data_IF_814714444457
#
_entry.id   IF_814714444457
#
_cell.length_a   1.000
_cell.length_b   1.000
_cell.length_c   1.000
_cell.angle_alpha   90.00
_cell.angle_beta   90.00
_cell.angle_gamma   90.00
#
_symmetry.space_group_name_H-M   'P 1'
#
loop_
_entity.id
_entity.type
_entity.pdbx_description
1 polymer ?
#
# COMPACT_ATOMS: atom_id res chain seq x y z
N UNK A 1 -25.09 32.77 8.70
CA UNK A 1 -25.98 31.54 9.77
C UNK A 1 -26.60 30.63 8.88
N UNK A 2 -27.43 30.53 8.10
CA UNK A 2 -27.54 29.75 7.24
C UNK A 2 -27.17 28.67 6.05
N UNK A 3 -26.45 29.55 5.64
CA UNK A 3 -25.86 29.05 4.50
C UNK A 3 -24.50 27.92 5.04
N UNK A 4 -23.90 28.29 6.39
CA UNK A 4 -22.95 27.54 6.78
C UNK A 4 -23.42 25.81 7.61
N UNK A 5 -24.41 26.35 8.16
CA UNK A 5 -25.61 24.83 8.53
C UNK A 5 -25.83 23.73 7.26
N UNK A 6 -26.27 24.74 6.33
CA UNK A 6 -26.56 23.95 4.99
C UNK A 6 -25.20 23.24 4.44
N UNK A 7 -23.83 24.03 4.39
CA UNK A 7 -22.91 23.13 4.14
C UNK A 7 -22.39 22.36 4.71
N UNK A 8 -22.68 22.17 6.30
CA UNK A 8 -22.18 21.49 7.00
C UNK A 8 -23.03 20.23 7.03
N UNK A 9 -24.46 20.12 6.48
CA UNK A 9 -25.22 18.86 6.08
C UNK A 9 -25.32 18.68 4.53
N UNK A 10 -24.99 18.72 4.04
CA UNK A 10 -24.41 18.47 2.91
C UNK A 10 -23.00 17.78 2.98
N UNK A 11 -21.90 17.78 3.56
CA UNK A 11 -20.65 17.33 3.55
C UNK A 11 -21.15 15.93 4.67
N UNK A 12 -21.85 16.05 5.31
CA UNK A 12 -22.10 15.00 6.79
C UNK A 12 -22.88 13.99 5.65
N UNK A 13 -23.92 14.59 4.34
CA UNK A 13 -24.71 13.66 3.72
C UNK A 13 -24.02 13.00 2.82
N UNK A 14 -22.52 13.44 2.33
CA UNK A 14 -21.44 12.99 1.17
C UNK A 14 -20.69 12.10 2.07
N UNK A 15 -20.40 12.22 3.38
CA UNK A 15 -20.05 11.08 3.79
C UNK A 15 -20.86 9.97 4.21
N UNK A 16 -22.06 9.78 4.38
CA UNK A 16 -22.57 8.86 4.36
C UNK A 16 -22.91 8.34 3.18
N UNK A 17 -23.24 8.98 1.94
CA UNK A 17 -23.31 8.58 0.70
C UNK A 17 -22.21 8.11 0.37
N UNK A 18 -21.03 8.31 0.43
CA UNK A 18 -19.59 7.56 0.24
C UNK A 18 -19.48 6.35 1.11
N UNK A 19 -19.98 6.64 2.45
CA UNK A 19 -20.04 5.01 3.02
C UNK A 19 -20.83 4.32 2.45
N UNK A 20 -21.92 4.51 1.87
CA UNK A 20 -22.69 3.71 1.14
C UNK A 20 -21.78 2.83 0.00
N UNK A 21 -21.18 3.90 -0.56
CA UNK A 21 -20.61 2.99 -2.15
C UNK A 21 -19.45 1.99 -1.22
N UNK A 22 -19.07 2.14 -0.77
CA UNK A 22 -18.17 1.12 0.20
C UNK A 22 -19.14 -0.18 0.40
N UNK A 23 -19.92 -0.04 0.98
CA UNK A 23 -20.93 -0.82 1.69
C UNK A 23 -21.79 -2.03 0.76
N UNK A 24 -22.37 -1.06 -0.14
CA UNK A 24 -23.63 -1.11 -1.17
C UNK A 24 -23.00 -1.33 -2.70
N UNK A 25 -23.53 -2.39 -3.08
CA UNK A 25 -23.41 -1.97 -4.64
C UNK A 25 -23.75 -0.89 -5.50
N UNK A 26 -22.67 -0.07 -6.06
CA UNK A 26 -23.38 1.77 -6.45
C UNK A 26 -24.37 1.48 -7.52
N UNK A 27 -25.28 2.29 -7.33
CA UNK A 27 -26.29 2.63 -8.03
C UNK A 27 -26.58 3.66 -9.01
N UNK A 28 -26.83 4.37 -10.32
CA UNK A 28 -26.60 5.10 -10.94
C UNK A 28 -27.48 6.49 -10.45
N UNK A 29 -28.41 6.60 -9.74
CA UNK A 29 -29.19 7.17 -8.96
C UNK A 29 -28.11 7.76 -7.80
N UNK A 30 -27.68 6.84 -6.85
CA UNK A 30 -26.82 7.32 -5.49
C UNK A 30 -25.69 7.78 -6.28
N UNK A 31 -24.59 7.42 -7.33
CA UNK A 31 -23.73 8.57 -7.66
C UNK A 31 -24.16 10.19 -8.19
N UNK A 32 -25.27 9.71 -8.95
CA UNK A 32 -25.99 11.17 -9.71
C UNK A 32 -26.29 11.90 -8.55
N UNK A 33 -27.27 11.46 -7.10
CA UNK A 33 -27.25 12.26 -5.85
C UNK A 33 -26.37 12.81 -5.55
N UNK A 34 -24.99 12.06 -5.12
CA UNK A 34 -23.76 11.97 -4.36
C UNK A 34 -23.04 13.39 -5.47
N UNK A 35 -23.24 13.68 -6.49
CA UNK A 35 -22.43 14.22 -7.82
C UNK A 35 -23.49 15.97 -7.59
N UNK A 36 -25.11 16.04 -7.56
CA UNK A 36 -25.49 16.91 -7.24
C UNK A 36 -25.38 17.63 -5.92
N UNK A 37 -24.90 16.92 -4.74
CA UNK A 37 -24.52 17.46 -3.63
C UNK A 37 -23.34 17.89 -3.51
N UNK A 38 -22.83 17.41 -4.20
CA UNK A 38 -21.03 17.70 -4.03
C UNK A 38 -21.33 19.70 -4.96
N UNK A 39 -21.65 18.97 -5.95
CA UNK A 39 -22.22 20.77 -6.99
C UNK A 39 -22.80 21.45 -5.83
N UNK A 40 -23.57 21.31 -5.55
CA UNK A 40 -23.91 22.19 -4.11
C UNK A 40 -23.15 22.75 -3.34
N UNK A 41 -22.20 21.74 -2.71
CA UNK A 41 -21.32 22.14 -1.77
C UNK A 41 -20.61 23.03 -2.15
N UNK A 42 -20.22 22.66 -3.54
CA UNK A 42 -19.25 23.17 -4.04
C UNK A 42 -19.48 24.93 -4.81
N UNK A 43 -21.04 25.58 -4.74
CA UNK A 43 -21.34 26.44 -5.64
C UNK A 43 -21.52 27.22 -3.84
N UNK A 44 -22.14 26.71 -2.16
CA UNK A 44 -22.05 27.19 -1.43
C UNK A 44 -20.59 27.52 -0.99
N UNK A 45 -19.34 26.37 -1.29
CA UNK A 45 -18.09 27.04 -1.21
C UNK A 45 -17.60 28.17 -1.62
N UNK A 46 -17.99 28.33 -2.98
CA UNK A 46 -17.54 30.02 -3.36
C UNK A 46 -18.37 30.67 -3.10
N UNK A 47 -19.38 30.94 -2.53
CA UNK A 47 -20.11 31.92 -1.53
C UNK A 47 -19.10 31.99 -0.18
N UNK A 48 -18.91 31.29 0.30
CA UNK A 48 -18.12 30.89 1.63
C UNK A 48 -16.92 30.93 1.73
N UNK A 49 -16.14 32.30 2.27
CA UNK A 49 -14.82 32.35 1.79
C UNK A 49 -14.14 31.35 2.86
N UNK A 50 -14.71 31.03 3.72
CA UNK A 50 -13.47 29.77 4.52
C UNK A 50 -13.53 28.42 3.75
N UNK A 51 -14.35 27.84 2.56
CA UNK A 51 -13.92 27.11 1.91
C UNK A 51 -13.54 26.85 0.44
N UNK A 52 -13.25 28.65 0.11
CA UNK A 52 -12.42 28.75 -1.17
C UNK A 52 -11.02 27.59 -1.65
N UNK A 53 -10.01 27.59 -0.15
CA UNK A 53 -8.99 26.45 -0.21
C UNK A 53 -9.43 25.16 -0.35
N UNK A 54 -10.87 24.59 -0.38
CA UNK A 54 -11.09 23.33 -0.96
C UNK A 54 -11.41 22.62 -2.01
N UNK A 55 -11.13 23.90 -2.59
CA UNK A 55 -12.01 24.05 -4.28
C UNK A 55 -10.86 22.76 -4.84
N UNK A 56 -9.65 22.52 -5.01
CA UNK A 56 -9.19 21.51 -5.16
C UNK A 56 -9.78 19.81 -4.93
N UNK A 57 -9.90 20.02 -3.46
CA UNK A 57 -10.38 19.00 -2.86
C UNK A 57 -11.57 18.37 -3.32
N UNK A 58 -12.62 19.31 -3.70
CA UNK A 58 -14.55 18.98 -4.22
C UNK A 58 -14.36 18.76 -5.86
N UNK A 59 -12.92 19.21 -6.47
CA UNK A 59 -12.90 18.97 -7.60
C UNK A 59 -12.43 17.08 -8.01
N UNK A 60 -11.24 16.96 -6.92
CA UNK A 60 -10.61 15.43 -6.57
C UNK A 60 -12.17 14.51 -5.92
N UNK A 61 -13.30 14.90 -5.52
CA UNK A 61 -14.41 13.98 -5.14
C UNK A 61 -14.80 14.00 -6.45
N UNK A 62 -15.06 15.04 -7.10
CA UNK A 62 -16.00 15.14 -8.45
C UNK A 62 -15.12 14.16 -9.41
N UNK A 63 -13.80 14.00 -9.65
CA UNK A 63 -12.56 13.49 -10.30
C UNK A 63 -13.39 11.61 -10.18
N UNK A 64 -13.58 11.52 -8.52
CA UNK A 64 -13.84 10.03 -8.09
C UNK A 64 -15.01 9.56 -8.41
N UNK A 65 -16.41 10.19 -8.11
CA UNK A 65 -17.52 9.86 -8.52
C UNK A 65 -18.04 9.95 -10.04
N UNK A 66 -16.56 10.22 -10.98
CA UNK A 66 -16.82 10.67 -12.71
C UNK A 66 -16.30 9.12 -12.92
N UNK A 67 -15.40 8.43 -12.19
CA UNK A 67 -14.88 7.34 -12.48
C UNK A 67 -15.78 6.47 -12.01
N UNK A 68 -16.33 6.00 -10.78
CA UNK A 68 -17.78 5.50 -10.28
C UNK A 68 -18.48 5.30 -11.64
N UNK A 69 -18.79 6.47 -12.27
CA UNK A 69 -19.50 6.62 -12.97
C UNK A 69 -19.75 5.25 -14.85
N UNK A 70 -18.40 5.63 -14.82
CA UNK A 70 -17.96 4.61 -16.14
C UNK A 70 -17.86 3.18 -16.02
N UNK A 71 -17.86 2.72 -14.82
CA UNK A 71 -18.00 1.38 -14.37
C UNK A 71 -19.18 0.57 -14.44
N UNK A 72 -19.77 -0.25 -15.20
CA UNK A 72 -21.09 -0.93 -15.73
C UNK A 72 -21.48 -1.54 -14.69
N UNK A 73 -22.30 -1.13 -13.40
CA UNK A 73 -22.64 -1.28 -12.84
C UNK A 73 -23.66 -2.69 -12.61
N UNK A 74 -23.95 -3.01 -13.66
CA UNK A 74 -25.07 -3.87 -14.07
C UNK A 74 -24.06 -5.38 -14.01
N UNK A 75 -22.61 -5.12 -14.53
CA UNK A 75 -21.92 -6.46 -14.26
C UNK A 75 -20.82 -6.24 -13.41
N UNK A 76 -20.58 -5.49 -12.06
CA UNK A 76 -19.97 -5.36 -11.18
C UNK A 76 -20.30 -6.03 -9.79
N UNK A 77 -19.85 -7.28 -9.47
CA UNK A 77 -20.23 -7.49 -8.22
C UNK A 77 -19.87 -7.43 -6.75
N UNK A 78 -18.55 -6.30 -7.30
CA UNK A 78 -17.90 -6.02 -5.76
C UNK A 78 -17.85 -4.18 -5.78
N UNK A 79 -17.84 -3.78 -4.59
CA UNK A 79 -17.98 -2.04 -4.31
C UNK A 79 -16.65 -1.57 -4.69
N UNK A 80 -17.28 -0.60 -6.05
CA UNK A 80 -16.15 0.46 -6.48
C UNK A 80 -14.75 1.13 -5.88
N UNK A 81 -15.09 1.09 -4.49
CA UNK A 81 -14.14 1.41 -3.19
C UNK A 81 -13.88 0.95 -2.44
N UNK A 82 -12.70 0.34 -2.09
CA UNK A 82 -12.16 -0.48 -0.86
C UNK A 82 -12.81 0.10 0.39
N UNK A 83 -12.36 -0.60 1.42
CA UNK A 83 -13.15 0.08 2.57
C UNK A 83 -12.24 1.04 2.88
N UNK A 84 -10.83 0.97 2.86
CA UNK A 84 -9.81 2.37 2.78
C UNK A 84 -10.16 3.02 2.15
N UNK A 85 -10.49 3.50 0.98
CA UNK A 85 -10.67 4.44 0.21
C UNK A 85 -11.99 4.90 0.47
N UNK A 86 -12.84 4.31 0.83
CA UNK A 86 -13.79 4.66 1.96
C UNK A 86 -13.32 5.62 3.05
N UNK A 87 -12.48 5.06 4.05
CA UNK A 87 -11.95 5.74 4.74
C UNK A 87 -11.40 7.47 4.64
N UNK A 88 -10.55 6.85 3.38
CA UNK A 88 -9.68 8.19 2.91
C UNK A 88 -10.84 9.51 2.72
N UNK A 89 -11.70 9.06 2.18
CA UNK A 89 -13.12 9.86 1.62
C UNK A 89 -13.85 10.61 2.64
N UNK A 90 -13.86 9.92 3.36
CA UNK A 90 -14.76 10.33 4.83
C UNK A 90 -14.33 10.88 5.45
N UNK A 91 -12.89 10.81 5.65
CA UNK A 91 -11.86 11.59 6.62
C UNK A 91 -11.69 13.38 6.10
N UNK A 92 -11.56 12.92 4.76
CA UNK A 92 -11.24 14.38 4.14
C UNK A 92 -12.60 15.27 4.29
N UNK A 93 -13.92 14.70 3.98
CA UNK A 93 -15.06 15.01 4.47
C UNK A 93 -15.30 15.46 6.26
N UNK A 94 -14.71 14.61 6.64
CA UNK A 94 -14.40 15.20 7.91
C UNK A 94 -13.94 16.60 8.58
N UNK A 95 -12.78 16.27 7.94
CA UNK A 95 -11.81 17.56 7.88
C UNK A 95 -12.59 18.63 7.22
N UNK A 96 -13.37 19.15 6.19
CA UNK A 96 -14.11 20.11 5.93
C UNK A 96 -14.93 20.64 6.94
N UNK A 97 -15.72 19.47 7.35
CA UNK A 97 -17.07 19.56 8.22
C UNK A 97 -16.29 20.25 9.53
N UNK A 98 -15.17 19.88 9.75
CA UNK A 98 -14.56 20.24 11.07
C UNK A 98 -14.24 21.78 10.96
N UNK A 99 -13.76 22.60 10.00
CA UNK A 99 -13.01 23.76 9.38
C UNK A 99 -14.49 24.27 9.26
N UNK A 100 -15.76 24.19 8.84
CA UNK A 100 -16.93 24.57 9.23
C UNK A 100 -17.61 25.06 10.66
N UNK A 101 -17.01 24.63 11.11
CA UNK A 101 -17.24 25.09 12.41
C UNK A 101 -17.07 25.74 13.42
N UNK A 102 -15.19 26.34 12.81
CA UNK A 102 -14.46 27.05 13.68
C UNK A 102 -13.88 26.84 15.21
N UNK A 103 -14.29 25.48 15.26
CA UNK A 103 -13.73 24.83 16.27
C UNK A 103 -12.02 24.57 16.73
N UNK A 104 -11.78 24.33 15.89
CA UNK A 104 -10.05 24.34 16.00
C UNK A 104 -9.60 24.22 14.95
N UNK A 105 -9.03 25.47 13.88
CA UNK A 105 -7.99 25.24 13.31
C UNK A 105 -7.30 23.52 13.24
N UNK A 106 -7.95 23.14 12.53
CA UNK A 106 -7.09 22.15 12.41
C UNK A 106 -5.24 21.85 11.93
N UNK A 107 -4.91 22.10 13.55
CA UNK A 107 -2.94 22.23 14.00
C UNK A 107 -2.30 21.20 12.34
N UNK A 108 -1.82 21.80 11.44
CA UNK A 108 -1.17 21.63 10.47
C UNK A 108 -1.39 20.83 9.57
N UNK A 109 -2.62 20.62 9.63
CA UNK A 109 -3.41 20.15 7.99
C UNK A 109 -3.43 20.84 6.32
N UNK A 110 -2.40 20.38 5.66
CA UNK A 110 -2.18 21.50 4.14
C UNK A 110 -3.30 20.76 3.51
N UNK A 111 -4.12 21.65 2.93
CA UNK A 111 -5.32 21.12 2.54
C UNK A 111 -4.58 20.95 1.03
N UNK A 112 -3.74 20.73 0.42
CA UNK A 112 -3.23 20.93 -1.18
C UNK A 112 -2.53 19.35 -1.04
N UNK A 113 -2.47 18.38 0.14
CA UNK A 113 -1.30 17.19 0.82
C UNK A 113 -2.93 16.32 0.34
N UNK A 114 -4.66 16.63 0.98
CA UNK A 114 -5.63 16.35 1.01
C UNK A 114 -6.12 16.11 -0.67
N UNK A 115 -5.87 17.39 -1.50
CA UNK A 115 -6.97 17.42 -2.56
C UNK A 115 -5.86 16.17 -3.55
N UNK A 116 -4.27 16.36 -3.38
CA UNK A 116 -3.02 15.26 -4.35
C UNK A 116 -2.91 13.54 -3.71
N UNK A 117 -3.59 13.23 -2.57
CA UNK A 117 -3.95 12.07 -1.97
C UNK A 117 -5.02 11.57 -3.02
N UNK A 118 -6.53 12.38 -3.02
CA UNK A 118 -7.40 11.95 -3.38
C UNK A 118 -7.35 12.26 -4.91
N UNK A 119 -6.31 13.06 -6.03
CA UNK A 119 -5.93 12.58 -6.87
C UNK A 119 -5.39 11.32 -7.49
N UNK A 120 -4.44 11.26 -6.37
CA UNK A 120 -3.71 9.79 -6.21
C UNK A 120 -4.84 8.40 -6.60
N UNK A 121 -5.78 8.35 -5.87
CA UNK A 121 -6.72 7.90 -5.39
C UNK A 121 -8.04 7.36 -6.26
N UNK A 122 -8.02 8.67 -7.51
CA UNK A 122 -8.46 9.11 -8.47
C UNK A 122 -7.65 8.47 -9.95
N UNK A 123 -6.62 8.44 -9.99
CA UNK A 123 -5.62 8.07 -10.64
C UNK A 123 -5.52 6.41 -11.26
N UNK A 124 -5.46 6.11 -9.66
CA UNK A 124 -5.49 4.56 -8.92
C UNK A 124 -6.64 3.83 -9.88
N UNK A 125 -7.95 4.16 -9.63
CA UNK A 125 -9.22 3.55 -9.87
C UNK A 125 -9.40 3.85 -11.29
N UNK A 126 -9.14 5.00 -11.65
CA UNK A 126 -9.23 5.47 -13.49
C UNK A 126 -8.87 4.48 -14.11
N UNK A 127 -7.21 3.63 -13.69
CA UNK A 127 -6.38 2.77 -13.87
C UNK A 127 -6.98 1.16 -13.98
N UNK A 128 -7.44 1.09 -12.59
CA UNK A 128 -8.36 -0.21 -12.47
C UNK A 128 -9.38 -0.64 -13.14
N UNK A 129 -10.10 0.63 -13.05
CA UNK A 129 -11.19 0.16 -14.52
C UNK A 129 -10.74 0.38 -15.67
N UNK A 130 -10.19 1.19 -16.26
CA UNK A 130 -9.33 0.69 -17.57
C UNK A 130 -9.07 -0.52 -17.53
N UNK A 131 -8.19 -1.21 -16.98
CA UNK A 131 -7.72 -2.91 -16.91
C UNK A 131 -8.89 -3.52 -17.50
N UNK A 132 -10.08 -3.65 -15.98
CA UNK A 132 -11.42 -4.32 -16.39
C UNK A 132 -12.11 -4.26 -17.54
N UNK A 133 -12.31 -3.01 -17.73
CA UNK A 133 -13.10 -2.62 -18.91
C UNK A 133 -12.09 -3.57 -20.37
N UNK A 134 -10.98 -3.43 -20.58
CA UNK A 134 -10.24 -3.98 -21.69
C UNK A 134 -10.35 -5.31 -21.87
N UNK A 135 -9.89 -6.15 -20.28
CA UNK A 135 -10.35 -7.32 -20.28
C UNK A 135 -11.68 -7.82 -20.56
N UNK A 136 -12.50 -7.01 -20.01
CA UNK A 136 -14.14 -7.25 -20.49
C UNK A 136 -14.14 -7.77 -22.29
N UNK A 137 -13.82 -6.58 -22.60
CA UNK A 137 -13.45 -6.54 -24.19
C UNK A 137 -13.10 -7.58 -24.57
N UNK A 138 -11.61 -8.08 -24.43
CA UNK A 138 -11.20 -9.58 -24.82
C UNK A 138 -12.07 -10.70 -24.53
N UNK A 139 -12.81 -10.52 -23.29
CA UNK A 139 -13.48 -11.79 -23.41
C UNK A 139 -14.67 -12.11 -24.10
N UNK A 140 -14.84 -11.44 -24.31
CA UNK A 140 -16.18 -11.24 -25.13
C UNK A 140 -15.84 -11.04 -27.21
N UNK A 141 -14.70 -11.27 -27.67
CA UNK A 141 -14.38 -11.73 -28.63
C UNK A 141 -15.39 -13.53 -29.30
N UNK A 142 -16.12 -13.54 -29.99
CA UNK A 142 -16.73 -14.64 -30.29
C UNK A 142 -15.60 -15.99 -30.50
N UNK A 143 -15.66 -16.59 -30.12
CA UNK A 143 -15.04 -17.76 -30.27
C UNK A 143 -15.37 -18.35 -31.67
N UNK A 144 -15.37 -17.84 -33.02
CA UNK A 144 -15.98 -18.38 -34.21
C UNK A 144 -14.73 -17.97 -35.56
N UNK A 145 -13.84 -18.75 -35.21
CA UNK A 145 -13.14 -18.78 -36.24
C UNK A 145 -11.42 -19.47 -35.66
N UNK A 146 -12.12 -20.86 -34.95
CA UNK A 146 -11.01 -22.12 -34.55
C UNK A 146 -11.51 -23.46 -34.78
N UNK A 147 -12.39 -23.54 -35.41
CA UNK A 147 -12.61 -24.95 -35.92
C UNK A 147 -12.84 -25.63 -37.26
N UNK A 148 -12.07 -25.40 -38.03
CA UNK A 148 -11.41 -26.16 -39.28
C UNK A 148 -10.06 -26.37 -39.76
N UNK A 149 -9.55 -27.14 -40.14
CA UNK A 149 -8.34 -28.03 -40.37
C UNK A 149 -7.19 -27.79 -39.28
N UNK A 150 -7.24 -29.05 -38.67
CA UNK A 150 -5.92 -29.55 -39.52
C UNK A 150 -6.55 -31.50 -39.01
N UNK A 151 -6.39 -31.69 -39.93
CA UNK A 151 -6.42 -33.08 -40.02
C UNK A 151 -4.86 -33.89 -39.76
N UNK A 152 -4.69 -35.03 -39.18
CA UNK A 152 -3.65 -36.12 -39.20
C UNK A 152 -1.94 -35.43 -39.27
N UNK A 153 -1.38 -35.53 -38.21
CA UNK A 153 -0.24 -36.72 -38.29
C UNK A 153 0.12 -36.74 -36.93
N UNK A 154 0.13 -37.89 -36.35
CA UNK A 154 1.29 -38.48 -35.62
C UNK A 154 2.43 -39.18 -35.70
N UNK A 155 3.17 -38.78 -34.70
CA UNK A 155 4.69 -40.00 -35.00
C UNK A 155 4.57 -40.66 -32.88
N UNK A 156 4.05 -41.60 -33.26
CA UNK A 156 4.24 -42.54 -31.87
C UNK A 156 5.77 -42.85 -31.73
N UNK A 157 6.16 -42.16 -30.67
CA UNK A 157 7.45 -41.62 -29.65
C UNK A 157 7.29 -42.83 -27.91
N UNK A 158 7.11 -43.67 -28.18
CA UNK A 158 7.83 -44.68 -27.27
C UNK A 158 8.65 -44.03 -26.37
N UNK A 159 8.01 -43.90 -25.12
CA UNK A 159 9.18 -43.32 -23.85
C UNK A 159 9.47 -44.39 -23.06
N UNK A 160 10.12 -45.13 -22.29
CA UNK A 160 10.33 -46.13 -21.98
C UNK A 160 10.31 -46.27 -20.29
N UNK A 161 10.07 -45.98 -19.29
CA UNK A 161 9.53 -45.83 -18.13
C UNK A 161 10.42 -46.02 -16.93
N UNK A 162 11.75 -46.13 -17.44
CA UNK A 162 12.73 -46.83 -16.17
C UNK A 162 14.02 -45.89 -15.98
N UNK A 163 13.71 -44.36 -16.23
CA UNK A 163 14.75 -43.15 -15.78
C UNK A 163 14.35 -42.15 -14.90
N UNK A 164 14.00 -42.58 -13.62
CA UNK A 164 13.98 -41.30 -12.48
C UNK A 164 14.84 -41.37 -11.57
N UNK A 165 16.16 -41.66 -11.86
CA UNK A 165 17.18 -41.34 -10.55
C UNK A 165 16.81 -39.80 -9.69
N UNK A 166 16.41 -40.31 -8.63
CA UNK A 166 16.70 -38.99 -7.48
C UNK A 166 18.06 -38.30 -7.15
N UNK A 167 18.21 -37.35 -7.74
CA UNK A 167 19.21 -36.40 -7.17
C UNK A 167 18.51 -35.58 -5.85
N UNK A 168 19.50 -35.27 -4.81
CA UNK A 168 19.07 -34.61 -3.59
C UNK A 168 19.06 -32.93 -4.21
N UNK A 169 18.00 -32.28 -3.59
CA UNK A 169 18.13 -30.63 -3.38
C UNK A 169 19.14 -30.39 -3.00
N UNK A 170 19.84 -29.15 -3.30
CA UNK A 170 21.00 -28.34 -2.28
C UNK A 170 19.72 -27.40 -2.11
N UNK A 171 20.68 -26.93 -0.44
CA UNK A 171 20.39 -26.01 0.46
C UNK A 171 19.81 -24.97 0.19
N UNK A 172 19.04 -24.00 1.08
CA UNK A 172 18.65 -22.55 1.18
C UNK A 172 19.61 -21.82 0.73
N UNK A 173 19.58 -21.09 0.11
CA UNK A 173 20.00 -19.66 -0.59
C UNK A 173 20.22 -18.48 0.53
N UNK A 174 20.66 -18.58 1.25
CA UNK A 174 20.69 -16.88 2.20
C UNK A 174 21.33 -15.54 1.59
N UNK A 175 20.75 -14.83 0.73
CA UNK A 175 21.64 -13.58 0.90
C UNK A 175 21.72 -13.01 1.69
N UNK A 176 23.53 -12.70 2.01
CA UNK A 176 23.92 -11.83 2.94
C UNK A 176 24.23 -11.07 2.33
N UNK A 177 23.81 -9.61 2.92
CA UNK A 177 24.16 -8.40 2.74
C UNK A 177 25.16 -7.58 3.59
N UNK A 178 26.08 -8.39 3.76
CA UNK A 178 27.16 -7.51 4.38
C UNK A 178 27.99 -7.10 3.54
N UNK A 179 28.27 -5.73 2.87
CA UNK A 179 29.39 -5.02 2.35
C UNK A 179 28.57 -3.62 2.04
N UNK A 180 27.78 -2.82 3.19
CA UNK A 180 28.25 -1.28 3.37
C UNK A 180 29.29 -0.75 3.24
N UNK A 181 29.95 0.30 2.35
CA UNK A 181 31.31 0.76 2.89
C UNK A 181 31.48 1.89 3.65
N UNK A 182 32.08 1.39 4.61
CA UNK A 182 32.57 2.02 5.60
C UNK A 182 33.48 3.21 5.35
N UNK A 183 32.99 3.93 5.05
CA UNK A 183 34.00 5.76 4.68
C UNK A 183 33.20 7.09 5.11
N UNK A 184 33.19 7.15 6.43
CA UNK A 184 33.26 8.23 6.74
C UNK A 184 33.94 8.32 8.56
N UNK A 185 35.45 8.40 8.19
CA UNK A 185 35.94 8.81 9.18
C UNK A 185 36.42 10.06 9.10
N UNK A 186 36.69 10.75 10.54
CA UNK A 186 36.92 12.14 10.94
C UNK A 186 38.01 13.27 10.48
N UNK A 187 37.96 13.88 10.70
CA UNK A 187 38.87 15.33 10.99
C UNK A 187 39.14 16.01 9.60
N UNK A 188 39.23 17.03 9.54
CA UNK A 188 40.23 18.48 9.14
C UNK A 188 39.25 20.28 9.50
N UNK A 189 39.39 20.33 11.05
CA UNK A 189 39.67 21.82 11.51
C UNK A 189 39.74 22.63 10.53
N UNK A 190 38.63 23.50 9.72
CA UNK A 190 39.13 24.71 8.86
C UNK A 190 38.00 25.73 9.25
N UNK A 191 38.67 26.86 10.38
CA UNK A 191 37.77 28.15 10.78
C UNK A 191 37.62 28.79 9.74
N UNK A 192 36.47 29.19 9.13
CA UNK A 192 35.71 30.07 8.81
C UNK A 192 34.91 31.25 8.96
N UNK A 193 34.53 32.30 9.19
CA UNK A 193 34.17 33.49 9.33
C UNK A 193 32.70 33.17 9.32
N UNK A 194 31.66 34.16 11.06
CA UNK A 194 30.77 34.12 10.89
C UNK A 194 29.88 34.90 9.72
N UNK A 195 28.66 34.38 9.21
CA UNK A 195 28.02 34.93 7.92
C UNK A 195 27.24 36.06 8.84
N UNK A 196 26.32 37.20 8.33
CA UNK A 196 25.57 38.16 8.86
C UNK A 196 24.43 37.95 9.52
N UNK A 197 23.57 38.38 10.77
CA UNK A 197 22.10 38.36 10.61
C UNK A 197 21.43 38.85 9.33
N UNK A 198 20.61 38.23 9.54
CA UNK A 198 18.67 38.33 9.06
C UNK A 198 18.35 37.71 7.81
N UNK A 199 17.33 36.44 7.92
CA UNK A 199 16.16 36.45 7.83
C UNK A 199 15.03 35.56 8.32
N UNK A 200 13.95 35.81 8.56
CA UNK A 200 12.76 35.12 9.96
C UNK A 200 12.21 33.60 8.44
N UNK A 201 11.97 33.22 9.85
CA UNK A 201 10.88 32.31 9.09
C UNK A 201 10.57 31.41 7.73
N UNK A 202 11.14 30.60 7.31
CA UNK A 202 10.46 29.66 6.53
C UNK A 202 11.07 28.70 6.10
N UNK A 203 10.54 27.31 7.16
CA UNK A 203 11.66 26.10 7.61
C UNK A 203 10.77 25.00 6.57
N UNK A 204 11.21 25.59 5.02
CA UNK A 204 10.84 24.51 4.29
C UNK A 204 10.90 23.17 5.10
N UNK A 205 10.62 22.60 5.36
CA UNK A 205 11.17 20.99 5.52
C UNK A 205 11.65 20.26 4.59
N UNK A 206 13.46 20.02 4.39
CA UNK A 206 13.89 19.59 3.49
C UNK A 206 13.44 18.33 3.81
N UNK A 207 12.40 17.59 2.47
CA UNK A 207 12.32 16.47 1.91
C UNK A 207 13.37 15.56 1.93
N UNK A 208 14.17 15.11 2.83
CA UNK A 208 14.91 14.26 2.86
C UNK A 208 14.99 12.97 2.22
N UNK A 209 15.60 12.21 1.36
CA UNK A 209 15.65 11.26 0.37
C UNK A 209 16.43 10.06 1.47
N UNK A 210 15.75 9.21 0.97
CA UNK A 210 15.89 8.08 2.06
C UNK A 210 15.68 6.73 1.44
N UNK A 211 16.52 5.69 1.41
CA UNK A 211 16.94 4.21 1.06
C UNK A 211 15.66 3.14 1.31
N UNK A 212 14.98 2.61 0.24
CA UNK A 212 13.28 1.75 1.22
C UNK A 212 13.79 0.34 0.17
N UNK A 213 13.74 -0.67 0.69
CA UNK A 213 13.65 -1.98 0.09
C UNK A 213 11.81 -1.64 -0.64
N UNK A 214 11.69 -2.10 -2.41
CA UNK A 214 10.64 -1.98 -2.87
C UNK A 214 10.06 -3.63 -3.03
N UNK A 215 9.03 -3.48 -2.38
CA UNK A 215 8.25 -5.35 -2.45
C UNK A 215 7.00 -4.78 -2.92
N UNK A 216 6.22 -6.18 -4.07
CA UNK A 216 5.33 -5.77 -4.54
C UNK A 216 4.35 -7.32 -3.48
N UNK A 217 2.89 -6.74 -3.48
CA UNK A 217 1.86 -7.71 -2.53
C UNK A 217 0.69 -7.36 -3.52
N UNK A 218 0.29 -8.24 -4.12
CA UNK A 218 -0.82 -8.83 -5.43
C UNK A 218 -0.34 -7.64 -6.64
N UNK A 219 -1.27 -6.12 -6.33
CA UNK A 219 -1.19 -5.52 -7.85
C UNK A 219 -0.46 -4.30 -7.30
N UNK A 220 0.17 -4.71 -5.94
CA UNK A 220 0.47 -2.90 -5.04
C UNK A 220 1.66 -3.11 -4.65
N UNK A 221 2.27 -2.04 -4.88
CA UNK A 221 3.94 -1.51 -4.25
C UNK A 221 4.01 -1.07 -2.78
N UNK A 222 4.88 -1.65 -1.76
CA UNK A 222 4.96 -1.33 -1.27
C UNK A 222 6.42 -1.02 -0.79
N UNK A 223 7.18 -0.04 0.26
CA UNK A 223 8.41 0.71 0.86
C UNK A 223 8.66 0.54 2.27
N UNK A 224 9.46 -0.34 2.15
CA UNK A 224 9.96 -0.50 3.93
C UNK A 224 11.47 0.16 4.02
N UNK A 225 11.51 0.54 4.96
CA UNK A 225 12.87 1.69 5.26
C UNK A 225 14.22 0.47 5.54
N UNK A 226 15.08 0.62 4.30
CA UNK A 226 16.14 -0.23 4.54
C UNK A 226 16.80 -0.62 5.69
N UNK A 227 16.82 0.60 6.65
CA UNK A 227 17.33 0.62 7.83
C UNK A 227 16.59 -0.73 8.66
N UNK A 228 15.32 -0.79 8.75
CA UNK A 228 14.60 -1.80 9.65
C UNK A 228 14.61 -3.03 9.14
N UNK A 229 15.17 -3.58 8.12
CA UNK A 229 15.40 -4.97 7.68
C UNK A 229 16.46 -5.46 7.62
N UNK A 230 16.58 -6.74 8.13
CA UNK A 230 17.93 -8.03 8.56
C UNK A 230 17.91 -8.39 7.73
N UNK A 231 17.28 -8.77 6.86
CA UNK A 231 17.37 -10.09 5.43
C UNK A 231 15.97 -10.12 4.59
N UNK A 232 16.62 -11.07 3.09
CA UNK A 232 14.83 -11.49 2.59
C UNK A 232 15.64 -12.50 2.72
N UNK A 233 14.38 -13.55 3.06
CA UNK A 233 14.36 -15.03 3.18
C UNK A 233 13.61 -15.84 2.12
N UNK A 234 14.06 -16.19 1.12
CA UNK A 234 12.88 -17.69 0.33
C UNK A 234 12.62 -18.25 1.34
N UNK A 235 11.32 -18.79 1.56
CA UNK A 235 10.62 -19.71 2.55
C UNK A 235 10.03 -20.94 1.51
N UNK A 236 10.46 -22.09 1.76
CA UNK A 236 9.37 -23.36 1.00
C UNK A 236 8.08 -23.15 2.40
N UNK A 237 7.10 -24.29 2.37
CA UNK A 237 5.75 -24.53 2.66
C UNK A 237 6.27 -25.41 4.04
N UNK A 238 7.61 -26.22 4.33
CA UNK A 238 8.27 -26.82 5.11
C UNK A 238 9.26 -26.32 6.22
N UNK A 239 9.04 -24.83 5.97
CA UNK A 239 9.98 -24.11 6.61
C UNK A 239 8.57 -23.27 7.86
N UNK A 240 7.18 -23.35 7.26
CA UNK A 240 6.19 -22.72 8.19
C UNK A 240 5.45 -23.33 8.99
N UNK A 241 5.33 -22.85 10.12
CA UNK A 241 4.68 -23.64 11.19
C UNK A 241 3.41 -22.78 11.34
N UNK A 242 2.33 -23.15 11.33
CA UNK A 242 1.01 -22.61 12.11
C UNK A 242 0.56 -22.70 13.44
N UNK A 243 0.73 -22.24 13.98
CA UNK A 243 0.55 -21.81 15.53
C UNK A 243 -0.60 -21.31 16.04
N UNK A 244 -1.84 -21.93 16.26
CA UNK A 244 -3.17 -21.40 16.17
C UNK A 244 -3.53 -20.45 14.92
N UNK A 245 -4.00 -19.42 14.65
CA UNK A 245 -3.88 -18.72 13.64
C UNK A 245 -2.73 -17.52 13.32
N UNK A 246 -1.61 -17.90 13.65
CA UNK A 246 -0.01 -17.25 13.14
C UNK A 246 0.28 -17.84 12.65
N UNK A 247 1.49 -17.40 11.35
CA UNK A 247 1.99 -18.54 10.96
C UNK A 247 3.89 -18.18 11.40
N UNK A 248 4.59 -18.64 11.75
CA UNK A 248 5.90 -19.14 12.33
C UNK A 248 6.59 -18.93 11.26
N UNK A 249 8.18 -18.78 11.19
CA UNK A 249 9.01 -19.61 11.02
C UNK A 249 10.30 -19.85 11.73
N UNK A 250 11.23 -20.94 11.17
CA UNK A 250 12.01 -20.97 12.26
C UNK A 250 13.67 -20.43 11.57
N UNK A 251 14.27 -19.27 12.37
CA UNK A 251 15.01 -18.94 11.11
C UNK A 251 16.08 -18.56 12.37
N UNK A 252 17.76 -20.14 11.95
CA UNK A 252 18.68 -19.56 13.18
C UNK A 252 18.23 -20.04 14.61
N UNK A 253 17.41 -21.14 15.23
CA UNK A 253 16.90 -21.06 15.90
C UNK A 253 15.55 -20.15 16.95
N UNK A 254 15.52 -19.18 16.38
CA UNK A 254 14.60 -18.13 16.51
C UNK A 254 12.90 -18.17 15.94
N UNK A 255 11.98 -18.27 16.60
CA UNK A 255 10.80 -18.68 15.91
C UNK A 255 10.32 -16.66 15.93
N UNK A 256 10.10 -16.73 14.63
CA UNK A 256 9.58 -15.30 13.96
C UNK A 256 8.60 -15.57 13.71
N UNK A 257 7.25 -14.66 14.22
CA UNK A 257 6.03 -14.24 12.91
C UNK A 257 6.22 -13.76 11.65
N UNK A 258 5.73 -14.17 10.90
CA UNK A 258 5.09 -14.03 9.69
C UNK A 258 3.67 -13.52 9.75
N UNK A 259 3.79 -12.09 9.29
CA UNK A 259 2.54 -11.24 9.02
C UNK A 259 2.18 -11.30 7.03
N UNK A 260 1.58 -11.87 6.84
CA UNK A 260 1.03 -11.56 5.17
C UNK A 260 0.31 -9.85 5.53
N UNK A 261 0.64 -8.82 4.32
CA UNK A 261 0.94 -7.09 4.06
C UNK A 261 -0.65 -7.31 3.52
N UNK A 262 -1.27 -8.07 3.55
CA UNK A 262 -2.41 -7.56 2.30
C UNK A 262 -3.57 -8.07 3.49
N UNK A 263 -3.45 -9.16 4.68
CA UNK A 263 -4.31 -9.49 6.11
C UNK A 263 -3.91 -8.08 6.60
N UNK A 264 -2.94 -7.50 6.84
CA UNK A 264 -2.73 -6.48 8.12
C UNK A 264 -3.31 -5.15 7.03
N UNK A 265 -3.79 -5.26 5.79
CA UNK A 265 -4.41 -3.80 5.67
C UNK A 265 -5.99 -4.34 5.14
N UNK A 266 -6.03 -5.28 5.69
CA UNK A 266 -8.16 -5.30 6.01
C UNK A 266 -8.51 -5.77 4.47
N UNK A 267 -7.36 -6.24 3.65
CA UNK A 267 -7.86 -6.77 1.98
C UNK A 267 -8.20 -8.56 2.24
N UNK A 268 -9.11 -8.88 1.99
CA UNK A 268 -9.93 -9.83 1.81
C UNK A 268 -8.54 -10.81 1.08
N UNK A 269 -8.16 -11.91 1.75
CA UNK A 269 -7.31 -12.95 0.96
C UNK A 269 -7.83 -13.51 -0.09
N UNK A 270 -6.89 -13.53 -1.03
CA UNK A 270 -6.94 -13.62 -2.77
C UNK A 270 -7.30 -15.41 -2.43
N UNK A 271 -8.30 -15.58 -3.16
CA UNK A 271 -9.46 -16.37 -3.67
C UNK A 271 -8.67 -16.94 -4.53
N UNK A 272 -7.23 -17.05 -4.76
CA UNK A 272 -7.10 -17.72 -6.22
C UNK A 272 -6.77 -19.16 -5.45
N UNK A 273 -6.89 -20.16 -6.72
CA UNK A 273 -6.33 -21.80 -6.70
C UNK A 273 -5.12 -21.51 -6.32
N UNK A 274 -4.62 -21.28 -5.13
CA UNK A 274 -3.57 -21.74 -4.87
C UNK A 274 -2.85 -23.05 -4.30
N UNK A 275 -3.46 -24.01 -5.47
CA UNK A 275 -2.85 -24.93 -5.76
C UNK A 275 -1.18 -25.15 -5.69
N UNK A 276 -0.17 -25.17 -4.87
CA UNK A 276 1.38 -26.01 -5.19
C UNK A 276 2.26 -24.28 -4.79
N UNK A 277 1.76 -22.81 -4.52
CA UNK A 277 2.81 -22.44 -4.31
C UNK A 277 4.16 -22.95 -3.09
N UNK A 278 4.83 -23.33 -3.99
CA UNK A 278 6.00 -24.04 -3.42
C UNK A 278 6.79 -23.31 -2.50
N UNK A 279 6.96 -22.14 -2.77
CA UNK A 279 7.74 -21.04 -2.19
C UNK A 279 7.29 -19.89 -1.82
N UNK A 280 7.71 -19.09 -1.00
CA UNK A 280 7.28 -17.85 -0.15
C UNK A 280 8.45 -17.19 -0.04
N UNK A 281 8.16 -15.29 -0.36
CA UNK A 281 9.36 -14.74 0.11
C UNK A 281 8.98 -13.52 1.35
N UNK A 282 10.19 -14.00 2.30
CA UNK A 282 9.96 -12.97 3.54
C UNK A 282 10.32 -12.00 3.40
N UNK A 283 10.27 -10.77 4.15
CA UNK A 283 11.26 -9.82 4.83
C UNK A 283 11.07 -9.98 6.19
N UNK A 284 12.16 -10.20 6.85
CA UNK A 284 12.86 -10.10 7.87
C UNK A 284 13.29 -8.94 8.05
N UNK A 285 12.41 -8.23 9.20
CA UNK A 285 12.65 -6.24 9.98
C UNK A 285 12.79 -6.64 11.08
N UNK A 286 13.25 -5.87 12.04
CA UNK A 286 13.17 -5.12 13.56
C UNK A 286 12.22 -4.61 13.77
N UNK A 287 11.40 -4.55 14.38
CA UNK A 287 10.18 -3.61 15.34
C UNK A 287 10.12 -3.53 16.52
N UNK A 288 10.28 -2.96 17.09
CA UNK A 288 10.24 -2.70 18.69
C UNK A 288 10.91 -3.53 19.29
N UNK A 289 12.56 -3.73 18.85
CA UNK A 289 12.99 -4.62 19.50
C UNK A 289 12.97 -6.39 19.48
N UNK A 290 11.75 -6.50 18.19
CA UNK A 290 11.98 -7.73 17.60
C UNK A 290 11.62 -8.12 16.36
N UNK A 291 12.04 -9.35 16.00
CA UNK A 291 12.02 -9.77 14.32
C UNK A 291 10.75 -9.88 14.48
N UNK A 292 10.20 -9.55 12.96
CA UNK A 292 9.10 -10.24 12.69
C UNK A 292 9.32 -10.17 10.94
N UNK A 293 8.28 -11.19 10.38
CA UNK A 293 8.70 -11.21 8.95
C UNK A 293 7.48 -10.60 8.38
N UNK A 294 7.81 -9.87 6.78
CA UNK A 294 6.98 -9.58 6.04
C UNK A 294 6.77 -10.74 5.05
N UNK A 295 5.41 -11.32 4.61
CA UNK A 295 5.33 -12.34 3.19
C UNK A 295 4.92 -10.80 2.33
N UNK A 296 5.49 -10.96 1.06
CA UNK A 296 5.23 -10.66 -0.72
C UNK A 296 5.95 -11.60 -1.41
N UNK A 297 4.99 -10.85 -2.55
CA UNK A 297 4.83 -11.68 -4.17
C UNK A 297 6.27 -11.73 -4.70
N UNK A 298 6.99 -10.17 -4.57
CA UNK A 298 8.17 -9.78 -5.48
C UNK A 298 8.96 -8.68 -4.54
N UNK A 299 10.44 -8.63 -4.86
CA UNK A 299 11.04 -7.62 -4.58
C UNK A 299 11.89 -7.34 -5.88
N UNK A 300 11.66 -5.95 -5.31
CA UNK A 300 12.06 -5.13 -6.92
C UNK A 300 13.47 -4.52 -7.03
N UNK A 301 14.13 -4.06 -5.39
CA UNK A 301 15.60 -3.36 -4.70
C UNK A 301 15.48 -2.57 -3.90
N UNK A 302 16.40 -2.17 -4.04
CA UNK A 302 16.48 -1.07 -2.74
C UNK A 302 16.38 0.29 -3.39
N UNK A 303 15.63 1.46 -3.42
CA UNK A 303 15.61 2.55 -3.99
C UNK A 303 15.66 4.10 -2.92
N UNK A 304 15.84 4.73 -3.37
CA UNK A 304 16.32 6.38 -2.76
C UNK A 304 15.12 6.99 -3.06
N UNK A 305 13.81 7.04 -2.00
CA UNK A 305 12.56 7.37 -2.22
C UNK A 305 12.50 8.86 -1.22
N UNK A 306 11.82 10.11 -2.09
CA UNK A 306 11.10 11.19 -1.21
C UNK A 306 9.95 10.69 -0.70
N UNK A 307 9.81 10.69 0.68
CA UNK A 307 8.87 10.09 1.05
C UNK A 307 7.46 11.56 1.69
N UNK A 308 6.59 11.77 1.26
CA UNK A 308 5.58 12.20 1.44
C UNK A 308 4.47 12.00 2.94
N UNK A 309 4.88 12.22 3.78
CA UNK A 309 4.76 11.75 4.70
C UNK A 309 2.95 11.80 5.34
N UNK A 310 1.87 11.19 5.29
CA UNK A 310 0.33 11.51 5.34
C UNK A 310 0.48 12.63 6.54
N UNK A 311 -0.41 13.53 6.59
CA UNK A 311 -1.07 14.28 7.46
C UNK A 311 -1.32 13.48 8.42
N UNK A 312 -1.18 13.64 10.02
CA UNK A 312 -2.13 13.53 10.93
C UNK A 312 -3.13 12.41 10.93
N UNK A 313 -3.95 12.87 10.20
CA UNK A 313 -5.30 12.19 9.60
C UNK A 313 -5.29 11.08 8.91
N UNK A 314 -4.81 10.99 7.98
CA UNK A 314 -4.34 9.97 6.82
C UNK A 314 -3.03 9.21 7.91
N UNK A 315 -2.52 9.62 8.96
CA UNK A 315 -1.80 8.70 10.09
C UNK A 315 -2.62 8.13 10.74
N UNK A 316 -3.99 7.67 10.74
CA UNK A 316 -4.14 6.85 11.10
C UNK A 316 -4.63 5.42 10.92
N UNK A 317 -4.20 5.12 9.39
CA UNK A 317 -4.10 3.67 8.88
C UNK A 317 -2.64 2.68 9.39
N UNK A 318 -3.33 2.03 10.58
CA UNK A 318 -1.95 1.48 10.90
C UNK A 318 -1.26 0.90 10.12
N UNK A 319 -0.28 1.13 10.44
CA UNK A 319 1.05 1.01 9.37
C UNK A 319 1.49 1.09 8.20
N UNK A 320 0.88 2.58 7.54
CA UNK A 320 1.46 3.39 6.65
C UNK A 320 1.95 4.23 7.15
N UNK A 321 3.05 4.91 6.85
CA UNK A 321 3.72 5.73 7.21
C UNK A 321 3.44 7.12 6.38
N UNK A 322 3.09 6.91 5.21
CA UNK A 322 3.46 7.52 4.05
C UNK A 322 3.00 7.19 2.45
N UNK A 323 3.36 7.76 1.31
CA UNK A 323 3.56 7.93 0.01
C UNK A 323 4.60 7.93 -0.64
N UNK A 324 5.32 7.84 -1.82
CA UNK A 324 6.34 7.85 -2.58
C UNK A 324 6.01 7.48 -3.79
N UNK A 325 6.71 7.44 -4.89
CA UNK A 325 6.44 7.53 -6.38
C UNK A 325 7.44 6.76 -6.79
N UNK A 326 7.64 5.46 -7.08
CA UNK A 326 8.66 4.47 -7.90
C UNK A 326 8.34 4.50 -9.47
N UNK A 327 9.12 4.44 -9.96
CA UNK A 327 9.51 3.74 -11.68
C UNK A 327 9.92 2.53 -11.40
N UNK A 328 9.00 1.48 -11.63
CA UNK A 328 9.97 0.11 -11.78
C UNK A 328 10.21 0.10 -13.28
N UNK A 329 11.89 -0.55 -12.95
CA UNK A 329 12.55 -0.84 -14.07
C UNK A 329 12.41 -1.92 -14.97
N UNK A 330 11.27 -2.31 -15.72
CA UNK A 330 10.75 -3.73 -15.86
C UNK A 330 11.70 -3.73 -17.41
N UNK A 331 12.86 -4.87 -17.36
CA UNK A 331 13.60 -5.47 -18.00
C UNK A 331 13.09 -5.43 -19.49
N UNK A 332 11.69 -5.57 -19.28
CA UNK A 332 11.17 -6.11 -20.76
C UNK A 332 10.59 -4.94 -21.78
N UNK A 333 11.72 -4.47 -22.49
CA UNK A 333 10.93 -3.81 -23.64
C UNK A 333 10.68 -2.89 -23.86
N UNK A 334 9.67 -2.43 -23.20
CA UNK A 334 8.71 -1.16 -23.10
C UNK A 334 8.85 -0.46 -21.84
N UNK A 335 9.79 0.60 -22.06
CA UNK A 335 9.74 1.84 -21.00
C UNK A 335 8.59 2.17 -20.98
N UNK A 336 7.80 1.81 -19.83
CA UNK A 336 6.87 2.55 -19.40
C UNK A 336 7.72 3.33 -18.56
N UNK A 337 7.91 4.79 -18.52
CA UNK A 337 8.40 5.83 -17.29
C UNK A 337 7.08 5.92 -16.49
N UNK A 338 6.05 5.34 -16.29
CA UNK A 338 4.99 5.06 -15.24
C UNK A 338 5.48 5.15 -14.14
N UNK A 339 5.20 6.37 -13.18
CA UNK A 339 5.35 6.54 -11.47
C UNK A 339 4.13 5.67 -10.68
N UNK A 340 4.76 4.90 -10.18
CA UNK A 340 3.72 3.95 -9.83
C UNK A 340 3.62 4.32 -8.05
N UNK A 341 2.44 4.14 -7.95
CA UNK A 341 2.59 5.07 -6.16
C UNK A 341 2.81 3.85 -5.25
N UNK A 342 3.94 4.33 -4.08
CA UNK A 342 4.23 3.27 -3.39
C UNK A 342 3.88 3.58 -1.74
N UNK A 343 3.21 2.45 -1.42
CA UNK A 343 2.84 3.02 0.72
C UNK A 343 4.22 2.43 1.40
N UNK A 344 4.33 3.38 1.70
CA UNK A 344 5.34 3.45 2.64
C UNK A 344 4.94 2.81 4.27
N UNK A 345 5.31 1.58 4.34
CA UNK A 345 5.02 0.77 5.90
C UNK A 345 6.10 1.21 7.03
N UNK A 346 5.01 1.56 7.92
CA UNK A 346 6.08 2.34 8.98
C UNK A 346 5.83 0.52 10.57
N UNK A 347 7.07 -0.44 10.02
CA UNK A 347 6.89 -1.99 11.10
C UNK A 347 6.52 -1.49 12.36
N UNK A 348 6.52 -0.96 13.09
CA UNK A 348 6.70 -0.43 14.52
C UNK A 348 4.98 -0.97 14.58
N UNK A 349 3.63 -1.50 13.98
CA UNK A 349 2.02 -1.48 14.14
C UNK A 349 2.17 -3.03 14.37
N UNK A 350 3.33 -3.49 13.79
CA UNK A 350 3.23 -5.35 13.78
C UNK A 350 3.37 -5.81 14.65
N UNK A 351 3.81 -5.31 15.74
CA UNK A 351 3.96 -5.81 17.21
C UNK A 351 2.65 -5.22 18.07
N UNK A 352 1.69 -5.86 18.41
CA UNK A 352 0.97 -5.56 19.24
C UNK A 352 1.82 -5.39 20.87
N UNK A 353 0.87 -3.90 21.07
CA UNK A 353 1.62 -3.66 22.39
C UNK A 353 1.50 -4.29 23.61
N UNK A 354 0.80 -5.43 23.85
CA UNK A 354 0.89 -6.47 25.20
C UNK A 354 0.52 -8.22 24.61
N UNK A 355 1.89 -7.99 23.37
CA UNK A 355 2.01 -9.44 23.06
C UNK A 355 3.74 -9.41 23.92
N UNK A 356 3.32 -10.05 25.45
CA UNK A 356 4.19 -10.55 25.91
C UNK A 356 4.26 -11.71 26.06
N UNK A 357 5.26 -12.40 25.17
CA UNK A 357 5.97 -13.22 24.81
C UNK A 357 7.63 -13.02 25.34
N UNK A 358 7.85 -13.99 26.57
CA UNK A 358 8.84 -13.72 27.33
C UNK A 358 10.19 -14.40 26.50
N UNK A 359 11.20 -12.94 26.21
CA UNK A 359 12.39 -13.54 25.62
C UNK A 359 13.01 -14.46 26.02
N UNK A 360 12.88 -15.85 25.65
CA UNK A 360 13.58 -17.46 25.81
C UNK A 360 15.29 -16.47 26.26
N UNK A 361 15.36 -15.94 27.09
CA UNK A 361 16.94 -16.10 27.44
C UNK A 361 16.60 -17.04 28.84
N UNK A 362 16.83 -18.62 28.32
CA UNK A 362 16.75 -19.45 29.69
C UNK A 362 18.48 -18.77 30.12
N UNK A 363 18.55 -18.81 31.33
CA UNK A 363 19.91 -18.79 32.36
C UNK A 363 19.94 -20.38 32.38
N UNK A 364 20.45 -21.07 32.26
CA UNK A 364 20.99 -22.27 32.78
C UNK A 364 21.63 -21.64 33.97
N UNK A 365 21.36 -22.51 35.35
CA UNK A 365 21.42 -22.36 36.24
C UNK A 365 22.71 -23.34 35.99
N UNK A 366 23.85 -22.98 36.72
CA UNK A 366 25.13 -23.91 36.96
C UNK A 366 24.89 -24.66 38.02
N UNK A 367 25.03 -25.86 38.13
CA UNK A 367 24.94 -26.84 39.40
C UNK A 367 26.16 -27.29 39.14
N UNK A 368 26.61 -26.70 39.96
CA UNK A 368 28.25 -27.22 40.37
C UNK A 368 28.03 -28.73 41.70
N UNK A 369 28.91 -29.76 41.27
CA UNK A 369 29.01 -31.19 41.82
C UNK A 369 29.85 -30.64 42.77
N UNK A 370 28.94 -31.12 44.19
CA UNK A 370 30.06 -31.57 45.03
C UNK A 370 29.11 -32.79 46.01
#
# INVERSE_FOLDING_TARGET
MSSLIKAKQLVLLLQDGFRLLGELTPTPSLINALKTELGQLKDMANDLNCLGQFSNVFSALENLLAVASQVDLERVSAPIYSPENIQIISETLRIISNHLVEVEKPDDINIQDLANVLECLHQQKSAEIKIITETQKIATIPQETARTEILETSPKTTIDPAAFRKEPIPATNTINFEKLPDTFNSGEAVKSPPPPFNNEGNEKEVQSVKPYLIVRVWDKFFAIFAKDIEKVVKLSLADLKLIGEEIFVSLYGNEIVLYDIASLLGSPPKVEDDGGKETFLAVILEAKNRKVGLLCDEIFGIEDLTVTKFPSVLGKIKGIFGLATFCPKITFATQSDSKEPVFVLEPSFLVPAHSQFPNSESRIPNSTPT
#
